data_IF_713505013215
#
_entry.id   IF_713505013215
#
_cell.length_a   1.000
_cell.length_b   1.000
_cell.length_c   1.000
_cell.angle_alpha   90.00
_cell.angle_beta   90.00
_cell.angle_gamma   90.00
#
_symmetry.space_group_name_H-M   'P 1'
#
loop_
_entity.id
_entity.type
_entity.pdbx_description
1 polymer ?
#
# COMPACT_ATOMS: atom_id res chain seq x y z
N UNK A 1 -10.29 -5.79 23.98
CA UNK A 1 -10.20 -5.79 23.08
C UNK A 1 -8.70 -4.61 22.30
N UNK A 2 -9.27 -3.49 22.09
CA UNK A 2 -8.49 -2.30 21.54
C UNK A 2 -6.85 -2.92 21.79
N UNK A 3 -6.72 -3.14 23.63
CA UNK A 3 -5.39 -2.66 23.86
C UNK A 3 -4.44 -3.43 23.35
N UNK A 4 -5.10 -4.86 23.01
CA UNK A 4 -4.19 -6.26 22.56
C UNK A 4 -4.17 -5.77 21.20
N UNK A 5 -4.97 -5.25 20.01
CA UNK A 5 -4.90 -4.90 18.86
C UNK A 5 -3.77 -3.60 18.65
N UNK A 6 -3.91 -2.70 19.61
CA UNK A 6 -3.02 -1.55 19.51
C UNK A 6 -1.63 -2.41 19.91
N UNK A 7 -1.51 -3.05 20.85
CA UNK A 7 0.02 -3.15 21.42
C UNK A 7 0.28 -4.49 20.12
N UNK A 8 -0.23 -5.28 19.36
CA UNK A 8 -0.23 -6.00 18.24
C UNK A 8 0.60 -4.94 16.80
N UNK A 9 -0.60 -3.85 16.56
CA UNK A 9 0.09 -2.93 15.44
C UNK A 9 1.30 -2.11 16.35
N UNK A 10 1.59 -1.71 17.39
CA UNK A 10 2.56 -1.51 17.74
C UNK A 10 4.00 -2.17 17.38
N UNK A 11 3.92 -3.67 17.77
CA UNK A 11 5.39 -4.57 17.66
C UNK A 11 5.51 -5.00 16.02
N UNK A 12 4.30 -4.71 15.38
CA UNK A 12 4.31 -4.96 13.94
C UNK A 12 5.21 -3.55 13.70
N UNK A 13 4.73 -2.74 13.75
CA UNK A 13 5.86 -0.95 13.21
C UNK A 13 7.00 -0.67 13.81
N UNK A 14 7.57 -1.73 14.91
CA UNK A 14 8.77 -1.93 15.26
C UNK A 14 9.27 -3.19 14.31
N UNK A 15 8.74 -4.14 13.97
CA UNK A 15 9.11 -4.77 12.85
C UNK A 15 9.77 -4.68 11.77
N UNK A 16 9.21 -3.52 11.53
CA UNK A 16 9.23 -2.81 10.12
C UNK A 16 7.89 -3.12 9.45
N UNK A 17 7.30 -3.51 9.64
CA UNK A 17 6.02 -3.51 8.56
C UNK A 17 5.45 -1.76 8.67
N UNK A 18 4.88 -1.58 7.08
CA UNK A 18 5.08 -0.33 7.01
C UNK A 18 3.48 0.36 6.29
N UNK A 19 2.54 -0.68 6.08
CA UNK A 19 1.56 -0.98 5.35
C UNK A 19 0.23 -2.27 5.89
N UNK A 20 -0.57 -2.48 6.27
CA UNK A 20 -1.59 -3.16 6.44
C UNK A 20 -2.74 -2.87 4.82
N UNK A 21 -2.96 -4.25 4.14
CA UNK A 21 -3.63 -4.14 3.03
C UNK A 21 -4.61 -5.12 3.33
N UNK A 22 -6.24 -4.69 3.71
CA UNK A 22 -7.14 -5.28 4.23
C UNK A 22 -8.24 -5.45 3.47
N UNK A 23 -8.83 -6.94 3.27
CA UNK A 23 -9.94 -6.99 2.46
C UNK A 23 -11.41 -6.61 3.50
N UNK A 24 -11.84 -4.99 3.07
CA UNK A 24 -12.95 -4.60 3.28
C UNK A 24 -14.13 -5.06 2.80
N UNK A 25 -13.65 -5.02 1.31
CA UNK A 25 -14.86 -5.76 0.26
C UNK A 25 -16.26 -4.40 0.39
N UNK A 26 -16.93 -4.04 1.84
CA UNK A 26 -17.70 -2.95 1.47
C UNK A 26 -18.03 -2.12 2.89
N UNK A 27 -18.40 -1.47 2.64
CA UNK A 27 -18.53 -0.20 3.93
C UNK A 27 -20.15 -0.29 4.12
N UNK A 28 -21.12 -1.13 3.88
CA UNK A 28 -22.29 -1.40 3.73
C UNK A 28 -22.57 -2.46 4.64
N UNK A 29 -23.12 -2.11 5.90
CA UNK A 29 -23.58 -3.16 6.76
C UNK A 29 -24.48 -4.60 6.30
N UNK A 30 -25.24 -4.27 5.90
CA UNK A 30 -26.54 -5.14 5.01
C UNK A 30 -25.02 -6.15 4.23
N UNK A 31 -24.05 -5.61 2.95
CA UNK A 31 -23.95 -6.44 2.42
C UNK A 31 -22.85 -7.16 3.18
N UNK A 32 -22.17 -6.98 3.95
CA UNK A 32 -20.96 -7.44 5.21
C UNK A 32 -21.52 -8.97 5.54
N UNK A 33 -22.66 -8.57 6.06
CA UNK A 33 -23.80 -9.55 6.24
C UNK A 33 -23.96 -10.80 4.85
N UNK A 34 -24.45 -10.54 3.78
CA UNK A 34 -24.71 -11.41 3.28
C UNK A 34 -23.26 -11.84 2.12
N UNK A 35 -22.15 -11.15 2.21
CA UNK A 35 -20.86 -12.20 2.05
C UNK A 35 -20.16 -12.66 3.04
N UNK A 36 -20.68 -12.89 4.36
CA UNK A 36 -20.41 -13.46 5.89
C UNK A 36 -19.00 -13.05 6.14
N UNK A 37 -19.13 -11.54 6.11
CA UNK A 37 -18.05 -10.84 6.22
C UNK A 37 -18.21 -10.82 8.31
N UNK A 38 -17.62 -11.30 9.02
CA UNK A 38 -17.69 -10.98 10.60
C UNK A 38 -17.16 -9.87 10.67
N UNK A 39 -17.27 -8.55 10.09
CA UNK A 39 -16.89 -7.44 10.96
C UNK A 39 -17.97 -6.73 10.67
N UNK A 40 -17.83 -5.35 11.75
CA UNK A 40 -19.11 -4.44 11.76
C UNK A 40 -18.13 -3.43 11.04
N UNK A 41 -18.72 -2.26 10.82
CA UNK A 41 -18.20 -0.90 10.09
C UNK A 41 -17.37 -0.17 11.26
N UNK A 42 -18.26 -0.15 12.40
CA UNK A 42 -16.99 0.54 13.82
C UNK A 42 -15.81 0.13 13.69
N UNK A 43 -15.52 -1.78 13.68
CA UNK A 43 -14.38 -2.29 13.83
C UNK A 43 -13.47 -2.02 12.81
N UNK A 44 -13.68 -1.73 11.48
CA UNK A 44 -12.93 -1.20 10.56
C UNK A 44 -12.55 0.00 11.03
N UNK A 45 -13.23 1.15 11.33
CA UNK A 45 -12.94 2.30 11.64
C UNK A 45 -11.90 2.43 12.65
N UNK A 46 -11.99 1.38 13.96
CA UNK A 46 -11.27 1.25 14.88
C UNK A 46 -9.95 1.02 14.86
N UNK A 47 -10.09 0.02 13.99
CA UNK A 47 -8.78 -0.75 13.52
C UNK A 47 -7.97 0.20 12.37
N UNK A 48 -8.51 1.34 11.48
CA UNK A 48 -7.47 1.98 10.89
C UNK A 48 -7.55 3.18 11.43
N UNK A 49 -7.58 3.87 12.81
CA UNK A 49 -7.43 4.50 13.57
C UNK A 49 -6.24 4.09 14.12
N UNK A 50 -6.13 3.15 14.71
CA UNK A 50 -5.33 2.57 15.58
C UNK A 50 -4.19 2.24 15.11
N UNK A 51 -4.39 1.28 13.66
CA UNK A 51 -3.27 1.48 12.82
C UNK A 51 -2.47 2.93 11.94
N UNK A 52 -2.72 3.84 11.87
CA UNK A 52 -2.30 5.19 11.60
C UNK A 52 -2.03 5.35 12.78
N UNK A 53 -2.44 5.74 14.42
CA UNK A 53 -1.69 5.98 15.35
C UNK A 53 -0.44 5.44 15.54
N UNK A 54 -0.04 4.04 14.95
CA UNK A 54 1.31 3.65 15.09
C UNK A 54 1.79 3.80 13.73
N UNK A 55 1.54 4.76 12.74
CA UNK A 55 2.44 5.22 11.80
C UNK A 55 2.24 4.02 10.62
N UNK A 56 1.65 3.17 10.54
CA UNK A 56 0.91 2.12 9.77
C UNK A 56 0.30 2.67 8.63
N UNK A 57 0.21 2.64 7.34
CA UNK A 57 -0.38 3.08 6.17
C UNK A 57 -1.65 1.86 6.16
N UNK A 58 -2.62 2.28 5.77
CA UNK A 58 -3.52 1.38 6.03
C UNK A 58 -4.38 1.41 4.43
N UNK A 59 -4.57 0.29 3.40
CA UNK A 59 -5.10 -0.17 2.00
C UNK A 59 -5.88 -1.04 2.25
N UNK A 60 -7.20 -0.40 2.11
CA UNK A 60 -8.41 -1.29 1.63
C UNK A 60 -8.99 -2.02 0.09
N UNK A 61 -8.64 -2.95 0.47
CA UNK A 61 -9.27 -3.64 -1.21
C UNK A 61 -10.89 -3.57 -0.61
N UNK A 62 -11.45 -2.49 -1.55
CA UNK A 62 -12.81 -2.54 -1.88
C UNK A 62 -13.70 -3.72 -2.94
N UNK A 63 -14.48 -3.91 -3.21
CA UNK A 63 -15.31 -4.87 -3.60
C UNK A 63 -16.71 -4.28 -4.38
N UNK A 64 -17.04 -3.88 -5.44
CA UNK A 64 -17.90 -3.75 -6.57
C UNK A 64 -18.79 -5.07 -7.13
N UNK A 65 -20.34 -4.78 -7.05
CA UNK A 65 -20.41 -5.83 -7.70
C UNK A 65 -20.61 -7.24 -6.45
N UNK A 66 -21.27 -6.61 -5.69
CA UNK A 66 -21.14 -8.01 -4.23
C UNK A 66 -22.93 -8.47 -4.55
N UNK A 67 -23.33 -9.54 -3.87
CA UNK A 67 -24.18 -10.38 -3.78
C UNK A 67 -25.51 -9.06 -3.15
N UNK A 68 -26.65 -9.20 -4.11
CA UNK A 68 -27.79 -8.32 -2.41
C UNK A 68 -27.37 -6.67 -3.02
N UNK A 69 -26.03 -6.37 -3.58
CA UNK A 69 -25.52 -4.82 -3.85
C UNK A 69 -26.62 -3.93 -4.49
N UNK A 70 -26.80 -2.88 -4.25
CA UNK A 70 -28.36 -1.70 -4.64
C UNK A 70 -26.92 -0.26 -4.38
N UNK A 71 -27.88 0.30 -5.18
CA UNK A 71 -27.01 2.35 -5.44
C UNK A 71 -27.12 3.10 -4.07
N UNK A 72 -28.14 2.53 -3.05
CA UNK A 72 -28.16 3.02 -2.10
C UNK A 72 -26.67 1.94 -0.62
N UNK A 73 -26.92 0.84 -0.85
CA UNK A 73 -25.69 -0.11 -0.20
C UNK A 73 -24.20 0.95 -1.20
N UNK A 74 -24.25 1.19 -2.17
CA UNK A 74 -22.78 1.59 -2.76
C UNK A 74 -23.04 2.71 -2.42
N UNK A 75 -23.89 3.75 -2.05
CA UNK A 75 -23.17 5.04 -1.47
C UNK A 75 -23.01 4.78 -0.27
N UNK A 76 -23.88 3.57 0.92
CA UNK A 76 -22.83 3.93 2.13
C UNK A 76 -21.46 3.52 1.95
N UNK A 77 -21.09 2.72 0.95
CA UNK A 77 -19.72 2.38 0.99
C UNK A 77 -18.96 3.46 0.81
N UNK A 78 -19.17 4.28 -0.24
CA UNK A 78 -18.53 5.52 0.08
C UNK A 78 -18.55 6.38 0.79
N UNK A 79 -19.53 6.89 1.84
CA UNK A 79 -19.79 7.28 2.65
C UNK A 79 -19.13 7.16 3.92
N UNK A 80 -18.76 5.34 3.80
CA UNK A 80 -17.66 5.24 4.80
C UNK A 80 -16.53 5.48 4.82
N UNK A 81 -16.26 5.41 2.83
CA UNK A 81 -14.41 5.76 3.01
C UNK A 81 -14.50 7.00 3.47
N UNK A 82 -15.12 7.96 3.44
CA UNK A 82 -14.86 9.71 3.73
C UNK A 82 -15.01 9.56 5.44
N UNK A 83 -15.03 8.71 6.03
CA UNK A 83 -15.63 8.57 7.82
C UNK A 83 -14.25 7.72 7.89
N UNK A 84 -13.85 6.15 6.81
CA UNK A 84 -13.31 5.61 7.92
C UNK A 84 -11.85 6.37 7.24
N UNK A 85 -10.91 7.08 6.21
CA UNK A 85 -10.37 7.28 5.62
C UNK A 85 -9.05 6.69 5.17
N UNK A 86 -9.15 5.17 5.21
CA UNK A 86 -7.87 4.92 4.54
C UNK A 86 -6.69 5.56 4.21
N UNK A 87 -5.54 5.11 3.98
CA UNK A 87 -4.60 5.97 3.13
C UNK A 87 -4.91 5.99 1.46
N UNK A 88 -5.13 4.46 1.14
CA UNK A 88 -5.65 3.57 -0.24
C UNK A 88 -6.23 3.06 -0.21
N UNK A 89 -7.43 3.22 -1.62
CA UNK A 89 -8.51 1.87 -1.84
C UNK A 89 -8.34 1.54 -3.03
N UNK A 90 -8.45 0.14 -3.17
CA UNK A 90 -8.33 0.09 -4.42
C UNK A 90 -9.99 -0.61 -4.75
N UNK A 91 -10.33 -0.79 -5.61
CA UNK A 91 -11.87 -1.30 -6.17
C UNK A 91 -11.51 -2.54 -7.31
N UNK A 92 -12.21 -3.72 -6.79
CA UNK A 92 -12.24 -4.66 -7.90
C UNK A 92 -13.65 -5.27 -8.25
N UNK A 93 -14.21 -5.63 -9.51
CA UNK A 93 -15.64 -6.26 -9.04
C UNK A 93 -15.22 -7.80 -8.64
N UNK A 94 -16.41 -8.03 -8.57
CA UNK A 94 -16.55 -9.50 -7.65
C UNK A 94 -16.51 -10.55 -8.77
N UNK A 95 -15.38 -11.20 -8.53
CA UNK A 95 -14.83 -12.40 -9.86
C UNK A 95 -15.36 -13.64 -9.40
N UNK A 96 -16.43 -14.37 -10.02
CA UNK A 96 -17.29 -15.75 -9.33
C UNK A 96 -16.34 -16.69 -10.30
N UNK A 97 -16.05 -17.48 -8.94
CA UNK A 97 -14.80 -18.63 -9.05
C UNK A 97 -15.71 -19.97 -8.53
N UNK A 98 -15.28 -20.90 -9.50
CA UNK A 98 -15.65 -22.45 -9.09
C UNK A 98 -15.25 -22.77 -7.55
N UNK A 99 -16.18 -23.54 -6.88
CA UNK A 99 -16.12 -23.74 -5.54
C UNK A 99 -16.71 -22.67 -4.44
N UNK A 100 -16.70 -21.45 -5.16
CA UNK A 100 -17.33 -20.20 -4.33
C UNK A 100 -18.85 -20.71 -4.00
N UNK A 101 -19.91 -19.99 -3.14
CA UNK A 101 -21.43 -19.62 -2.85
C UNK A 101 -21.67 -18.96 -4.33
N UNK A 102 -21.05 -18.08 -4.15
CA UNK A 102 -21.57 -17.15 -5.96
C UNK A 102 -21.31 -17.81 -7.13
N UNK A 103 -20.51 -18.91 -7.37
CA UNK A 103 -20.56 -19.71 -8.19
C UNK A 103 -21.93 -20.71 -8.54
N UNK A 104 -22.62 -21.47 -7.13
CA UNK A 104 -23.25 -22.32 -6.78
C UNK A 104 -25.18 -21.17 -7.03
N UNK A 105 -24.39 -20.05 -6.80
CA UNK A 105 -26.18 -19.16 -6.95
C UNK A 105 -26.17 -18.63 -8.47
N UNK A 106 -24.97 -18.43 -9.03
CA UNK A 106 -24.96 -18.04 -10.60
C UNK A 106 -25.45 -19.44 -11.50
N UNK A 107 -24.67 -20.64 -10.94
CA UNK A 107 -24.94 -21.54 -11.94
C UNK A 107 -26.36 -21.96 -11.78
N UNK A 108 -26.77 -22.00 -10.50
CA UNK A 108 -28.33 -22.35 -10.30
C UNK A 108 -29.48 -21.23 -10.93
N UNK A 109 -28.88 -20.39 -11.15
CA UNK A 109 -29.89 -19.05 -11.63
C UNK A 109 -29.84 -19.36 -13.46
N UNK A 110 -28.62 -20.29 -13.89
CA UNK A 110 -27.91 -19.92 -15.33
C UNK A 110 -27.64 -19.00 -15.97
N UNK A 111 -26.53 -18.52 -14.98
CA UNK A 111 -25.77 -17.55 -15.66
C UNK A 111 -24.23 -17.76 -15.91
N UNK A 112 -24.09 -19.18 -15.91
CA UNK A 112 -23.05 -19.72 -16.61
C UNK A 112 -23.08 -21.43 -16.62
N UNK A 113 -22.02 -21.95 -17.05
CA UNK A 113 -22.40 -23.49 -17.20
C UNK A 113 -20.94 -23.73 -16.69
N UNK A 114 -20.51 -24.89 -15.39
CA UNK A 114 -19.36 -25.03 -15.11
C UNK A 114 -18.04 -25.20 -16.64
N UNK A 115 -18.61 -26.08 -17.52
CA UNK A 115 -18.02 -26.53 -18.56
C UNK A 115 -17.16 -25.76 -19.18
N UNK A 116 -17.73 -24.40 -19.16
CA UNK A 116 -16.70 -23.44 -19.83
C UNK A 116 -15.11 -23.02 -19.59
N UNK A 117 -15.26 -23.87 -18.25
CA UNK A 117 -13.96 -23.79 -17.04
C UNK A 117 -12.83 -24.10 -17.83
N UNK A 118 -13.09 -25.71 -18.31
CA UNK A 118 -12.60 -27.07 -18.86
C UNK A 118 -12.08 -26.63 -20.07
N UNK A 119 -13.43 -26.44 -20.92
CA UNK A 119 -13.53 -26.35 -22.33
C UNK A 119 -12.98 -25.25 -22.72
N UNK A 120 -12.85 -24.23 -22.77
CA UNK A 120 -12.08 -23.09 -22.85
C UNK A 120 -10.96 -22.17 -22.30
N UNK A 121 -11.27 -21.14 -22.63
CA UNK A 121 -9.98 -20.24 -21.88
C UNK A 121 -10.74 -19.09 -20.78
N UNK A 122 -11.98 -19.46 -20.64
CA UNK A 122 -12.73 -18.91 -20.18
C UNK A 122 -11.81 -19.02 -18.34
N UNK A 123 -11.22 -17.72 -17.84
CA UNK A 123 -10.55 -17.57 -16.57
C UNK A 123 -11.97 -17.16 -15.39
N UNK A 124 -12.76 -16.26 -15.29
CA UNK A 124 -13.93 -15.93 -14.61
C UNK A 124 -15.25 -15.17 -15.47
N UNK A 125 -15.98 -15.24 -14.24
CA UNK A 125 -17.54 -14.33 -14.93
C UNK A 125 -16.80 -13.32 -13.46
N UNK A 126 -16.97 -12.05 -14.13
CA UNK A 126 -17.01 -10.97 -13.52
C UNK A 126 -18.75 -9.78 -14.15
N UNK A 127 -19.57 -10.01 -12.61
CA UNK A 127 -20.92 -9.29 -13.33
C UNK A 127 -21.27 -8.95 -12.03
N UNK A 128 -21.93 -7.41 -11.96
CA UNK A 128 -22.72 -7.32 -11.11
C UNK A 128 -23.86 -8.11 -10.14
N UNK A 129 -23.50 -9.23 -9.87
CA UNK A 129 -23.97 -10.34 -9.52
C UNK A 129 -25.98 -10.77 -10.09
N UNK A 130 -26.63 -9.77 -8.71
CA UNK A 130 -27.86 -9.83 -8.84
C UNK A 130 -28.26 -8.28 -9.26
N UNK A 131 -27.87 -7.50 -9.36
CA UNK A 131 -28.46 -5.86 -9.39
C UNK A 131 -28.63 -5.79 -11.16
N UNK A 132 -29.71 -4.92 -10.88
CA UNK A 132 -30.44 -4.19 -11.77
C UNK A 132 -30.16 -3.32 -12.55
N UNK A 133 -30.47 -3.28 -14.40
CA UNK A 133 -29.32 -3.31 -15.51
C UNK A 133 -29.10 -1.22 -14.86
N UNK A 134 -29.87 -0.73 -14.64
CA UNK A 134 -29.82 0.51 -13.93
C UNK A 134 -28.40 0.59 -12.85
N UNK A 135 -28.10 -0.08 -11.76
CA UNK A 135 -27.18 -0.20 -10.93
C UNK A 135 -25.90 -0.77 -11.69
N UNK A 136 -25.64 -1.53 -12.12
CA UNK A 136 -24.79 -2.58 -12.86
C UNK A 136 -24.35 -0.69 -14.26
N UNK A 137 -24.87 -0.26 -14.46
CA UNK A 137 -24.95 0.80 -15.63
C UNK A 137 -23.54 1.98 -14.35
N UNK A 138 -24.39 2.60 -13.71
CA UNK A 138 -24.28 3.17 -12.48
C UNK A 138 -22.51 3.13 -11.94
N UNK A 139 -22.66 1.59 -11.53
CA UNK A 139 -21.58 0.85 -10.99
C UNK A 139 -20.12 0.95 -11.50
N UNK A 140 -20.79 0.59 -13.11
CA UNK A 140 -20.06 0.25 -14.27
C UNK A 140 -19.04 1.93 -14.95
N UNK A 141 -20.07 2.83 -14.95
CA UNK A 141 -19.51 4.42 -14.82
C UNK A 141 -18.69 4.40 -13.90
N UNK A 142 -19.03 4.02 -12.41
CA UNK A 142 -18.13 4.79 -11.79
C UNK A 142 -16.68 4.22 -11.62
N UNK A 143 -16.80 2.83 -11.81
CA UNK A 143 -15.71 2.17 -11.87
C UNK A 143 -14.41 2.59 -12.68
N UNK A 144 -15.35 2.89 -14.30
CA UNK A 144 -14.12 3.55 -15.28
C UNK A 144 -13.64 4.45 -14.51
N UNK A 145 -14.30 5.73 -13.73
CA UNK A 145 -13.57 7.45 -13.27
C UNK A 145 -12.67 7.30 -12.10
N UNK A 146 -12.77 5.74 -11.22
CA UNK A 146 -11.93 5.42 -9.94
C UNK A 146 -11.30 4.06 -10.25
N UNK A 147 -10.91 3.67 -11.48
CA UNK A 147 -10.24 2.46 -11.53
C UNK A 147 -8.78 2.83 -10.98
N UNK A 148 -8.28 1.26 -10.57
CA UNK A 148 -6.55 1.80 -10.20
C UNK A 148 -6.69 2.41 -8.87
N UNK A 149 -5.49 2.20 -8.15
CA UNK A 149 -5.41 2.73 -6.81
C UNK A 149 -5.78 3.85 -6.86
N UNK A 150 -6.48 4.61 -5.78
CA UNK A 150 -7.15 6.20 -5.29
C UNK A 150 -6.21 5.83 -3.91
N UNK A 151 -5.87 7.23 -3.52
CA UNK A 151 -5.01 7.82 -2.79
C UNK A 151 -5.76 8.83 -1.75
N UNK A 152 -6.80 8.18 -0.69
CA UNK A 152 -7.77 9.30 0.00
C UNK A 152 -7.23 9.95 1.06
N UNK A 153 -6.44 9.38 1.86
CA UNK A 153 -5.91 9.97 2.69
C UNK A 153 -4.20 9.97 2.73
N UNK A 154 -3.62 11.65 3.51
CA UNK A 154 -1.80 11.61 3.53
C UNK A 154 -1.74 12.29 4.43
N UNK A 155 -0.96 11.80 5.86
CA UNK A 155 -0.37 12.38 6.63
C UNK A 155 0.20 13.52 6.97
N UNK A 156 0.23 14.97 7.62
CA UNK A 156 0.83 15.92 7.41
C UNK A 156 2.28 15.48 8.91
N UNK A 157 2.83 16.70 9.11
CA UNK A 157 3.77 16.86 10.02
C UNK A 157 3.18 16.98 11.37
N UNK A 158 1.94 17.11 11.52
CA UNK A 158 1.41 16.86 13.32
C UNK A 158 0.65 15.50 13.00
N UNK A 159 0.17 14.89 12.31
CA UNK A 159 0.58 13.32 12.32
C UNK A 159 1.38 12.47 12.30
N UNK A 160 3.02 13.03 11.89
CA UNK A 160 4.13 12.17 12.42
C UNK A 160 4.74 12.28 13.67
N UNK A 161 4.43 13.78 14.24
CA UNK A 161 4.76 14.37 15.38
C UNK A 161 4.32 13.32 16.22
N UNK A 162 3.32 13.02 15.99
CA UNK A 162 2.08 12.30 17.30
C UNK A 162 2.58 10.72 17.07
N UNK A 163 3.06 10.32 16.56
CA UNK A 163 3.13 9.09 15.87
C UNK A 163 4.74 8.58 16.37
N UNK A 164 5.51 9.83 16.07
CA UNK A 164 7.26 9.53 17.18
C UNK A 164 6.66 10.08 18.11
N UNK A 165 5.92 10.75 18.86
CA UNK A 165 6.07 10.92 20.48
C UNK A 165 5.27 9.11 21.13
N UNK A 166 4.74 8.59 19.99
CA UNK A 166 4.04 7.07 20.42
C UNK A 166 5.45 5.92 20.09
N UNK A 167 5.88 5.98 19.14
CA UNK A 167 7.34 4.83 18.86
C UNK A 167 8.11 5.49 19.79
N UNK A 168 8.41 6.86 20.29
CA UNK A 168 10.13 7.01 20.89
C UNK A 168 10.70 7.30 19.76
N UNK A 169 12.45 7.20 19.81
CA UNK A 169 13.50 7.44 18.65
C UNK A 169 13.48 6.34 18.12
N UNK A 170 12.49 5.98 17.37
CA UNK A 170 12.36 5.20 15.87
C UNK A 170 12.87 5.53 14.84
N UNK A 171 13.99 5.24 14.16
CA UNK A 171 14.43 5.29 13.10
C UNK A 171 12.96 5.95 11.61
N UNK A 172 12.07 4.61 11.89
CA UNK A 172 11.11 5.02 10.53
C UNK A 172 10.41 6.27 11.24
N UNK A 173 9.81 6.64 12.35
CA UNK A 173 8.71 7.64 12.55
C UNK A 173 9.78 9.10 12.16
N UNK A 174 11.45 8.81 12.62
CA UNK A 174 11.87 10.12 11.78
C UNK A 174 12.47 10.19 10.66
N UNK A 175 12.01 9.32 9.50
CA UNK A 175 12.34 9.22 8.05
C UNK A 175 10.67 9.49 7.33
N UNK A 176 10.10 8.91 7.92
CA UNK A 176 8.18 9.76 8.12
C UNK A 176 8.64 11.13 8.25
N UNK A 177 8.82 11.60 9.25
CA UNK A 177 8.35 13.01 9.56
C UNK A 177 9.70 14.11 9.15
N UNK A 178 10.49 13.48 8.56
CA UNK A 178 11.80 14.00 7.58
C UNK A 178 10.91 14.40 6.32
N UNK A 179 10.39 13.45 5.93
CA UNK A 179 9.77 13.34 4.61
C UNK A 179 8.62 14.31 4.47
N UNK A 180 8.06 14.82 5.39
CA UNK A 180 6.60 16.01 6.08
C UNK A 180 7.26 16.89 5.95
N UNK A 181 8.37 17.08 6.77
CA UNK A 181 9.12 18.26 6.86
C UNK A 181 9.37 18.71 5.34
N UNK A 182 10.23 18.08 4.80
CA UNK A 182 10.36 18.36 2.99
C UNK A 182 9.07 18.89 2.37
N UNK A 183 8.33 17.96 2.37
CA UNK A 183 6.74 18.96 1.71
C UNK A 183 6.72 19.95 2.27
N UNK A 184 6.76 20.25 3.38
CA UNK A 184 6.82 21.23 3.83
C UNK A 184 7.49 22.59 3.72
N UNK A 185 8.28 22.34 3.13
CA UNK A 185 9.15 23.57 2.87
C UNK A 185 10.43 23.64 3.89
N UNK A 186 9.99 22.65 4.63
CA UNK A 186 11.05 22.88 6.36
C UNK A 186 12.13 22.04 6.18
N UNK A 187 13.15 22.98 5.55
CA UNK A 187 14.56 21.85 4.97
C UNK A 187 15.39 21.50 6.20
N UNK A 188 15.23 22.54 7.21
CA UNK A 188 16.64 22.49 8.47
C UNK A 188 15.82 21.05 9.13
N UNK A 189 14.59 20.62 9.84
CA UNK A 189 13.82 19.91 10.67
C UNK A 189 13.77 18.71 9.53
N UNK A 190 13.63 18.57 8.03
CA UNK A 190 13.58 17.51 7.41
C UNK A 190 15.13 17.01 7.55
N UNK A 191 16.31 17.16 7.49
CA UNK A 191 17.46 17.26 7.47
C UNK A 191 17.73 16.12 8.84
N UNK A 192 16.91 17.15 9.89
CA UNK A 192 17.23 16.65 11.17
C UNK A 192 17.21 15.38 11.27
N UNK A 193 15.42 15.33 10.76
CA UNK A 193 15.10 13.93 11.14
C UNK A 193 15.81 13.01 10.60
N UNK A 194 15.80 13.32 9.22
CA UNK A 194 16.57 11.89 8.04
C UNK A 194 17.72 11.64 8.74
N UNK A 195 19.23 12.57 8.98
CA UNK A 195 20.16 12.17 9.99
C UNK A 195 20.14 11.60 10.91
N UNK A 196 18.89 11.79 11.70
CA UNK A 196 18.40 11.10 12.73
C UNK A 196 18.10 9.54 12.77
N UNK A 197 17.27 9.26 11.59
CA UNK A 197 17.26 8.14 10.94
C UNK A 197 18.11 7.66 10.41
N UNK A 198 18.85 7.46 10.13
CA UNK A 198 20.76 7.29 9.48
C UNK A 198 21.42 6.78 10.80
N UNK A 199 21.12 7.74 11.73
CA UNK A 199 22.10 7.45 12.92
C UNK A 199 21.58 6.42 14.08
N UNK A 200 20.21 6.05 13.73
CA UNK A 200 19.36 4.99 14.36
C UNK A 200 19.17 3.84 13.47
N UNK A 201 20.34 3.34 12.41
CA UNK A 201 20.31 2.67 11.67
C UNK A 201 19.20 1.74 10.68
N UNK A 202 18.39 3.15 10.50
CA UNK A 202 17.66 2.90 9.07
C UNK A 202 17.96 1.80 8.49
N UNK A 203 17.17 0.36 8.22
CA UNK A 203 17.53 -0.64 7.17
C UNK A 203 17.10 -0.30 5.66
N UNK A 204 16.72 0.92 5.52
CA UNK A 204 16.75 1.38 3.88
C UNK A 204 16.93 2.85 3.98
N UNK A 205 18.80 3.47 4.06
CA UNK A 205 19.50 4.54 4.00
C UNK A 205 19.13 5.06 2.70
N UNK A 206 19.10 4.49 1.60
CA UNK A 206 19.16 5.13 0.23
C UNK A 206 17.97 6.42 0.08
N UNK A 207 16.97 5.90 1.20
CA UNK A 207 15.56 6.66 0.94
C UNK A 207 16.22 8.39 1.51
N UNK A 208 16.70 7.64 2.46
CA UNK A 208 17.06 8.88 3.42
C UNK A 208 17.59 9.92 2.71
N UNK A 209 19.40 9.25 2.33
CA UNK A 209 20.04 10.01 1.59
C UNK A 209 19.46 10.69 0.39
N UNK A 210 18.28 9.96 -0.33
CA UNK A 210 18.19 10.28 -1.59
C UNK A 210 17.26 12.17 -1.25
N UNK A 211 16.21 11.99 0.07
CA UNK A 211 15.86 13.24 0.35
C UNK A 211 16.26 13.82 0.93
N UNK A 212 17.66 13.84 2.03
CA UNK A 212 19.11 14.56 1.49
C UNK A 212 19.76 15.03 0.09
N UNK A 213 20.00 14.18 -0.60
CA UNK A 213 20.68 15.04 -1.51
C UNK A 213 19.16 15.98 -2.74
N UNK A 214 18.17 15.76 -2.20
CA UNK A 214 17.20 16.77 -2.65
C UNK A 214 17.16 18.25 -2.18
N UNK A 215 17.41 17.89 -0.18
CA UNK A 215 17.35 19.33 0.32
C UNK A 215 18.97 19.65 0.04
N UNK A 216 19.74 18.96 -0.53
CA UNK A 216 21.03 19.94 -0.81
C UNK A 216 20.83 20.75 -2.59
N UNK A 217 20.20 19.93 -3.14
CA UNK A 217 20.04 20.52 -4.36
C UNK A 217 19.10 21.93 -4.30
N UNK A 218 17.69 21.38 -3.67
CA UNK A 218 17.27 22.65 -2.76
C UNK A 218 18.11 23.70 -2.47
N UNK A 219 19.22 23.80 -2.01
CA UNK A 219 19.80 25.04 -1.00
C UNK A 219 20.51 25.41 -2.12
N UNK A 220 20.85 24.87 -3.15
CA UNK A 220 21.71 24.96 -4.34
C UNK A 220 23.35 24.42 -3.78
N UNK A 221 23.32 23.37 -3.26
CA UNK A 221 24.60 22.96 -3.02
C UNK A 221 24.31 21.41 -3.81
N UNK A 222 24.41 22.03 -5.39
CA UNK A 222 24.76 21.01 -6.09
C UNK A 222 25.86 19.98 -5.69
N UNK A 223 27.34 20.08 -5.73
CA UNK A 223 28.19 19.33 -4.92
C UNK A 223 27.56 18.47 -3.68
N UNK A 224 26.66 18.94 -2.76
CA UNK A 224 26.28 18.28 -1.62
C UNK A 224 25.50 17.18 -2.31
N UNK A 225 24.18 17.85 -2.98
CA UNK A 225 23.55 16.64 -3.83
C UNK A 225 24.10 15.52 -4.48
N UNK A 226 25.13 15.56 -5.17
CA UNK A 226 26.23 14.04 -5.79
C UNK A 226 26.95 13.62 -4.60
N UNK A 227 27.09 14.28 -3.75
CA UNK A 227 27.66 13.35 -2.74
C UNK A 227 27.07 12.49 -1.81
N UNK A 228 26.03 13.07 -1.56
CA UNK A 228 24.58 12.51 -1.11
C UNK A 228 24.24 11.09 -1.71
N UNK A 229 24.10 11.30 -3.48
CA UNK A 229 23.65 10.20 -4.19
C UNK A 229 24.64 9.43 -4.37
N UNK A 230 26.01 9.61 -4.42
CA UNK A 230 26.88 8.44 -3.90
C UNK A 230 27.12 7.72 -3.12
N UNK A 231 26.69 8.22 -1.96
CA UNK A 231 26.88 7.59 -0.86
C UNK A 231 25.70 6.10 -1.00
N UNK A 232 24.49 7.14 -1.39
CA UNK A 232 23.30 5.99 -1.37
C UNK A 232 23.48 5.21 -2.37
N UNK A 233 23.99 5.30 -3.76
CA UNK A 233 24.19 4.02 -4.68
C UNK A 233 24.88 3.25 -3.89
N UNK A 234 26.10 3.56 -2.82
CA UNK A 234 27.33 2.20 -2.52
C UNK A 234 26.36 1.84 -1.28
N UNK A 235 25.50 2.73 -0.40
CA UNK A 235 24.96 1.58 0.47
C UNK A 235 23.42 0.85 0.05
N UNK A 236 22.86 1.57 -0.49
CA UNK A 236 21.26 1.02 -0.79
C UNK A 236 20.61 1.56 -1.75
N UNK A 237 20.97 1.14 -3.39
CA UNK A 237 20.95 1.53 -4.54
C UNK A 237 19.91 1.50 -5.25
N UNK A 238 18.95 0.12 -4.59
CA UNK A 238 18.06 -0.32 -4.87
C UNK A 238 16.43 0.30 -5.29
N UNK A 239 16.53 1.26 -4.37
CA UNK A 239 14.93 2.06 -4.26
C UNK A 239 14.78 2.70 -5.87
N UNK A 240 14.02 2.89 -5.97
CA UNK A 240 13.20 3.33 -7.73
C UNK A 240 13.27 4.59 -7.70
N UNK A 241 13.00 5.31 -6.45
CA UNK A 241 13.19 6.63 -5.97
C UNK A 241 14.96 7.63 -6.40
N UNK A 242 15.53 7.19 -5.61
CA UNK A 242 17.13 6.84 -5.71
C UNK A 242 17.37 7.21 -7.38
N UNK A 243 17.03 5.75 -8.14
CA UNK A 243 17.50 5.03 -9.04
C UNK A 243 16.79 6.22 -10.46
N UNK A 244 15.78 6.51 -10.25
CA UNK A 244 15.27 7.82 -10.94
C UNK A 244 15.73 8.77 -10.84
N UNK A 245 16.45 9.53 -9.66
CA UNK A 245 16.46 10.80 -9.40
C UNK A 245 18.31 10.79 -9.91
N UNK A 246 18.86 9.75 -9.62
CA UNK A 246 20.61 9.69 -10.29
C UNK A 246 20.27 9.66 -11.47
N UNK A 247 19.47 8.96 -12.25
CA UNK A 247 19.28 9.22 -13.52
C UNK A 247 19.03 10.09 -14.11
N UNK A 248 18.46 10.42 -13.88
CA UNK A 248 17.69 12.59 -13.76
C UNK A 248 19.36 13.72 -13.88
N UNK A 249 19.56 13.54 -12.61
CA UNK A 249 20.77 14.31 -12.53
C UNK A 249 22.08 14.10 -13.49
N UNK A 250 22.16 12.42 -13.98
CA UNK A 250 23.26 12.15 -14.51
C UNK A 250 22.91 13.03 -16.23
N UNK A 251 21.43 12.70 -16.62
CA UNK A 251 20.88 13.68 -17.63
C UNK A 251 21.04 14.99 -17.85
N UNK A 252 21.04 15.60 -16.71
CA UNK A 252 21.38 17.13 -16.13
C UNK A 252 22.36 17.29 -16.84
N UNK A 253 23.59 17.04 -16.27
CA UNK A 253 24.72 16.89 -16.16
C UNK A 253 25.65 16.60 -17.59
N UNK A 254 24.81 15.62 -18.28
CA UNK A 254 25.46 15.05 -19.89
C UNK A 254 24.95 15.99 -20.54
N UNK A 255 23.44 16.99 -20.48
CA UNK A 255 23.11 18.14 -21.27
C UNK A 255 24.31 19.77 -20.63
N UNK A 256 24.96 19.89 -19.44
CA UNK A 256 25.63 20.65 -19.46
C UNK A 256 24.94 21.45 -18.52
N UNK A 257 23.65 21.17 -17.67
CA UNK A 257 22.46 21.36 -16.94
C UNK A 257 22.19 22.49 -16.29
N UNK A 258 24.47 22.43 -15.05
CA UNK A 258 24.11 23.82 -14.58
C UNK A 258 24.27 25.43 -15.57
N UNK A 259 25.41 25.53 -16.18
CA UNK A 259 26.08 26.27 -16.93
C UNK A 259 25.07 26.65 -17.68
N UNK A 260 23.97 25.85 -18.40
CA UNK A 260 22.52 26.29 -18.90
C UNK A 260 21.42 26.58 -18.36
N UNK A 261 21.29 26.36 -17.00
CA UNK A 261 20.63 26.78 -16.05
C UNK A 261 19.04 25.98 -16.53
N UNK A 262 19.12 24.84 -17.05
CA UNK A 262 18.09 23.95 -17.10
C UNK A 262 17.73 23.39 -15.51
N UNK A 263 16.48 22.57 -15.85
CA UNK A 263 15.69 22.81 -14.63
C UNK A 263 16.05 21.25 -14.12
N UNK A 264 16.14 20.91 -13.32
CA UNK A 264 16.24 19.31 -12.56
C UNK A 264 15.11 18.63 -11.63
N UNK A 265 14.24 18.27 -11.74
CA UNK A 265 13.14 17.57 -11.10
C UNK A 265 13.94 16.65 -10.23
N UNK A 266 13.35 16.61 -8.86
CA UNK A 266 14.46 15.25 -8.06
C UNK A 266 12.69 14.63 -7.16
N UNK A 267 13.06 13.99 -6.61
CA UNK A 267 11.72 13.35 -5.58
C UNK A 267 12.39 12.76 -4.91
N UNK A 268 11.28 13.40 -3.45
CA UNK A 268 11.61 12.58 -2.51
C UNK A 268 10.36 11.53 -1.57
N UNK A 269 10.45 10.74 -2.28
CA UNK A 269 9.47 9.90 -2.16
C UNK A 269 10.02 8.57 -1.33
N UNK A 270 9.24 8.14 -0.13
CA UNK A 270 9.84 7.49 0.72
C UNK A 270 8.81 6.31 1.16
N UNK A 271 7.99 6.57 -0.04
CA UNK A 271 6.21 5.41 0.04
C UNK A 271 7.07 4.09 0.18
N UNK A 272 5.73 3.24 0.57
CA UNK A 272 6.28 1.45 0.51
C UNK A 272 6.25 0.87 -0.98
N UNK A 273 6.83 0.80 -1.04
CA UNK A 273 8.20 -0.48 -2.24
C UNK A 273 8.56 -1.35 -1.80
N UNK A 274 7.59 -2.55 -3.03
CA UNK A 274 8.25 -3.75 -2.81
C UNK A 274 9.27 -3.90 -3.64
N UNK A 275 10.93 -4.54 -2.43
CA UNK A 275 12.41 -4.64 -2.97
C UNK A 275 12.21 -5.91 -2.73
N UNK A 276 12.54 -6.45 -3.89
CA UNK A 276 13.30 -7.63 -3.89
C UNK A 276 14.69 -7.35 -4.42
N UNK A 277 14.95 -7.57 -2.98
CA UNK A 277 16.41 -8.07 -2.75
C UNK A 277 16.73 -9.70 -3.76
N UNK A 278 17.29 -9.41 -4.35
CA UNK A 278 18.12 -10.82 -5.16
C UNK A 278 19.11 -11.36 -4.38
N UNK A 279 18.82 -11.83 -3.32
CA UNK A 279 19.76 -12.39 -2.52
C UNK A 279 18.94 -14.05 -2.99
N UNK A 280 19.36 -14.66 -3.65
CA UNK A 280 19.08 -16.09 -4.23
C UNK A 280 18.66 -16.72 -2.49
N UNK A 281 17.54 -16.76 -1.94
CA UNK A 281 17.98 -17.90 -0.91
C UNK A 281 18.67 -18.69 -1.15
N UNK A 282 19.81 -19.18 -0.47
CA UNK A 282 20.64 -20.30 -0.43
C UNK A 282 19.21 -21.29 -0.77
N UNK A 283 19.13 -22.32 -2.10
CA UNK A 283 18.72 -23.21 -2.34
C UNK A 283 18.42 -23.84 -0.94
N UNK A 284 17.35 -24.13 -0.40
CA UNK A 284 17.06 -25.24 0.57
C UNK A 284 17.72 -26.35 0.10
N UNK A 285 18.81 -26.78 1.27
CA UNK A 285 19.26 -27.91 0.34
C UNK A 285 18.45 -28.99 0.15
N UNK A 286 18.86 -29.92 -0.39
CA UNK A 286 18.16 -31.04 -1.49
C UNK A 286 17.37 -31.22 -0.74
N UNK A 287 15.60 -31.56 -1.18
CA UNK A 287 14.53 -31.35 -0.60
C UNK A 287 14.76 -33.31 -0.09
N UNK A 288 14.22 -33.72 1.12
CA UNK A 288 14.00 -34.74 1.78
C UNK A 288 13.40 -35.68 0.67
N UNK A 289 14.04 -37.02 0.53
CA UNK A 289 13.49 -37.95 -0.06
C UNK A 289 11.69 -38.22 -0.24
N UNK A 290 11.28 -37.85 0.54
CA UNK A 290 10.15 -38.48 0.84
C UNK A 290 9.40 -36.68 0.75
N UNK A 291 9.55 -35.49 -0.04
CA UNK A 291 8.83 -34.30 -0.01
C UNK A 291 7.63 -34.48 -1.08
N UNK A 292 7.48 -35.31 -1.57
CA UNK A 292 6.56 -35.52 -2.76
C UNK A 292 5.48 -36.94 -2.22
N UNK A 293 6.32 -37.55 -0.98
CA UNK A 293 4.89 -38.43 -0.43
C UNK A 293 3.66 -37.76 0.49
N UNK A 294 2.52 -37.92 0.14
CA UNK A 294 1.84 -37.47 1.06
C UNK A 294 1.08 -38.68 1.75
N UNK A 295 1.67 -38.46 2.98
CA UNK A 295 0.96 -39.34 4.37
C UNK A 295 -0.47 -39.12 4.52
N UNK A 296 -1.20 -39.59 4.67
CA UNK A 296 -2.41 -39.39 5.96
C UNK A 296 -2.43 -39.34 6.87
N UNK A 297 -3.05 -38.13 7.16
CA UNK A 297 -3.00 -36.98 8.66
C UNK A 297 -3.45 -38.45 9.74
N UNK A 298 -2.78 -38.51 10.65
CA UNK A 298 -2.60 -39.58 11.73
C UNK A 298 -3.64 -38.73 12.37
N UNK A 299 -5.13 -39.66 12.50
CA UNK A 299 -6.21 -39.60 13.50
C UNK A 299 -5.52 -39.61 14.73
N UNK A 300 -5.27 -38.19 14.69
CA UNK A 300 -5.37 -37.47 16.36
C UNK A 300 -7.26 -37.03 16.48
#
# INVERSE_FOLDING_TARGET
MSTRVSQLLHEMRLAGCQRLSLGVETGAPKILATIDKKLTVDDIVVATDLAKQQGLKVRYFMMLCNRGETAETFQQTLDFLEVARPHEAIFSCLSIYPGTTDFRDAEAAGWLDREVYFSGTFQELKTPFDASKRVTEMMSTWFEEHRGLQQLHRDGVDDYLAILGRLGDHHAAHLDLGGAYFHAGQLDLAEHHLRRALDLALPTPGVALNTLACIAFERGDVQGMMDRFSEAVAQDPQHYVLVRNVEAARAWFRHDGPARGLALELHAHHDFQLLERTAQPTLPGPLPPDFAAWAPAEQG
#
